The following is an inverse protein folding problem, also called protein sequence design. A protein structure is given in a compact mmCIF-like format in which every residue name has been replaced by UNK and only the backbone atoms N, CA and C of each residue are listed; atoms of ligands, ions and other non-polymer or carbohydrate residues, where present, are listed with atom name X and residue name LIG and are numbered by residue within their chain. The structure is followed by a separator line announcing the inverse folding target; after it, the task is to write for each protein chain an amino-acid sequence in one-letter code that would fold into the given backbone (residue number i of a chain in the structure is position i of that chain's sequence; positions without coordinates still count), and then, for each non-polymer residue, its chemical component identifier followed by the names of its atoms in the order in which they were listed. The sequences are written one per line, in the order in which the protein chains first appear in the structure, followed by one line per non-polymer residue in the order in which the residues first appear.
data_IF_488359170551
#
_entry.id   IF_488359170551
#
_cell.length_a   1.000
_cell.length_b   1.000
_cell.length_c   1.000
_cell.angle_alpha   90.00
_cell.angle_beta   90.00
_cell.angle_gamma   90.00
#
_symmetry.space_group_name_H-M   'P 1'
#
loop_
_entity.id
_entity.type
_entity.pdbx_description
1 polymer ?
#
# COMPACT_ATOMS: atom_id res chain seq x y z
N UNK A 1 16.47 24.44 31.48
CA UNK A 1 15.69 24.56 30.23
C UNK A 1 16.35 24.89 28.88
N UNK A 2 17.00 23.72 28.20
CA UNK A 2 17.19 24.21 26.73
C UNK A 2 16.06 23.89 26.32
N UNK A 3 15.81 25.22 25.43
CA UNK A 3 15.06 24.73 24.49
C UNK A 3 14.77 24.44 23.30
N UNK A 4 14.09 23.26 23.45
CA UNK A 4 13.77 21.90 22.41
C UNK A 4 13.49 23.07 20.70
N UNK A 5 14.37 22.61 20.09
CA UNK A 5 13.68 23.68 18.63
C UNK A 5 12.29 22.56 18.09
N UNK A 6 11.80 23.06 17.06
CA UNK A 6 10.59 22.71 16.51
C UNK A 6 10.82 21.51 16.47
N UNK A 7 10.00 20.47 16.77
CA UNK A 7 9.75 19.06 16.99
C UNK A 7 9.26 18.92 14.93
N UNK A 8 10.38 18.18 14.12
CA UNK A 8 10.50 17.96 12.93
C UNK A 8 9.32 16.98 12.64
N UNK A 9 7.68 17.25 12.07
CA UNK A 9 7.16 15.32 11.95
C UNK A 9 7.09 15.67 10.49
N UNK A 10 8.02 16.01 9.57
CA UNK A 10 7.87 16.00 8.29
C UNK A 10 8.47 14.35 7.73
N UNK A 11 7.34 13.77 6.87
CA UNK A 11 7.84 12.35 6.88
C UNK A 11 8.39 12.09 4.94
N UNK A 12 8.34 13.31 4.63
CA UNK A 12 9.20 13.59 3.00
C UNK A 12 10.10 13.11 2.75
N UNK A 13 11.26 12.60 3.66
CA UNK A 13 12.14 11.71 3.40
C UNK A 13 11.81 10.27 4.06
N UNK A 14 10.69 9.36 4.08
CA UNK A 14 10.66 8.22 3.82
C UNK A 14 10.55 7.90 2.59
N UNK A 15 11.46 6.55 2.63
CA UNK A 15 11.26 5.93 0.98
C UNK A 15 9.53 5.51 0.53
N UNK A 16 8.73 5.13 0.67
CA UNK A 16 7.73 5.33 0.17
C UNK A 16 6.94 6.35 -0.15
N UNK A 17 6.93 7.47 1.23
CA UNK A 17 6.44 9.14 0.32
C UNK A 17 7.09 9.59 -0.85
N UNK A 18 8.22 9.26 -0.60
CA UNK A 18 9.22 9.75 -1.90
C UNK A 18 9.04 9.02 -3.50
N UNK A 19 8.71 7.73 -3.31
CA UNK A 19 8.37 7.00 -4.40
C UNK A 19 6.76 7.47 -5.00
N UNK A 20 5.76 8.23 -3.91
CA UNK A 20 4.39 7.99 -4.02
C UNK A 20 4.36 9.21 -4.91
N UNK A 21 4.89 10.05 -4.29
CA UNK A 21 5.33 11.67 -4.92
C UNK A 21 5.91 11.38 -6.44
N UNK A 22 7.14 11.07 -6.66
CA UNK A 22 7.57 10.60 -8.03
C UNK A 22 6.08 10.02 -8.87
N UNK A 23 5.33 9.02 -8.71
CA UNK A 23 4.03 8.19 -9.43
C UNK A 23 3.11 9.36 -9.93
N UNK A 24 2.63 10.47 -8.80
CA UNK A 24 2.01 11.66 -9.00
C UNK A 24 2.53 12.99 -10.02
N UNK A 25 3.79 13.03 -10.07
CA UNK A 25 4.25 13.97 -10.35
C UNK A 25 3.94 13.85 -12.12
N UNK A 26 4.19 15.29 -12.36
CA UNK A 26 3.12 14.90 -14.10
C UNK A 26 4.75 14.63 -14.84
N UNK A 27 4.38 13.82 -15.89
CA UNK A 27 4.67 13.62 -17.19
C UNK A 27 5.57 15.00 -18.06
N UNK A 28 6.45 15.69 -18.18
CA UNK A 28 6.86 16.44 -18.81
C UNK A 28 7.02 15.82 -20.33
N UNK A 29 7.27 14.87 -20.85
CA UNK A 29 7.45 14.08 -22.00
C UNK A 29 6.39 13.45 -22.52
N UNK A 30 6.13 13.01 -23.63
CA UNK A 30 5.51 12.09 -24.30
C UNK A 30 5.89 10.83 -24.61
N UNK A 31 6.75 10.19 -23.49
CA UNK A 31 6.67 8.71 -23.91
C UNK A 31 5.43 7.85 -24.78
N UNK A 32 5.62 6.25 -25.28
CA UNK A 32 4.97 5.77 -25.44
C UNK A 32 3.43 6.20 -25.78
N UNK A 33 3.22 7.58 -26.66
CA UNK A 33 2.07 8.39 -27.12
C UNK A 33 1.29 7.40 -27.89
N UNK A 34 2.33 6.43 -28.71
CA UNK A 34 1.60 6.30 -30.06
C UNK A 34 0.52 4.79 -29.64
N UNK A 35 0.97 4.35 -28.58
CA UNK A 35 0.04 2.98 -28.21
C UNK A 35 -0.99 3.12 -27.15
N UNK A 36 -1.24 4.27 -26.57
CA UNK A 36 -2.63 4.64 -26.17
C UNK A 36 -3.63 4.93 -27.69
N UNK A 37 -3.63 5.15 -28.47
CA UNK A 37 -4.01 5.49 -29.65
C UNK A 37 -5.45 4.25 -29.34
N UNK A 38 -4.83 2.96 -29.10
CA UNK A 38 -5.86 1.78 -28.76
C UNK A 38 -6.75 1.96 -27.53
N UNK A 39 -6.95 2.72 -27.06
CA UNK A 39 -7.67 3.40 -25.66
C UNK A 39 -8.29 4.55 -25.87
N UNK A 40 -8.59 4.93 -27.32
CA UNK A 40 -8.86 6.73 -27.07
C UNK A 40 -10.24 6.37 -27.06
N UNK A 41 -11.42 5.83 -27.15
CA UNK A 41 -12.30 5.49 -27.05
C UNK A 41 -12.70 5.28 -25.89
N UNK A 42 -12.20 4.81 -24.89
CA UNK A 42 -12.31 4.35 -23.55
C UNK A 42 -11.47 6.25 -22.97
N UNK A 43 -10.49 6.62 -23.27
CA UNK A 43 -10.63 7.94 -22.94
C UNK A 43 -11.90 8.92 -23.38
N UNK A 44 -12.44 8.57 -24.43
CA UNK A 44 -13.50 9.72 -24.76
C UNK A 44 -14.98 9.15 -23.83
N UNK A 45 -14.93 7.90 -23.73
CA UNK A 45 -15.97 7.31 -23.00
C UNK A 45 -16.15 7.49 -21.61
N UNK A 46 -15.49 7.34 -21.20
CA UNK A 46 -15.10 7.54 -19.12
C UNK A 46 -14.49 9.00 -18.85
N UNK A 47 -14.29 9.93 -19.95
CA UNK A 47 -13.65 11.15 -19.53
C UNK A 47 -12.42 11.01 -18.80
N UNK A 48 -11.60 9.99 -19.53
CA UNK A 48 -10.25 10.16 -18.72
C UNK A 48 -9.40 10.85 -19.69
N UNK A 49 -8.46 11.72 -18.72
CA UNK A 49 -7.73 12.98 -18.94
C UNK A 49 -6.22 12.20 -19.71
N UNK A 50 -6.17 13.01 -21.15
CA UNK A 50 -4.99 12.45 -22.09
C UNK A 50 -3.62 12.20 -20.45
N UNK A 51 -3.97 13.54 -19.39
CA UNK A 51 -2.25 13.37 -18.64
C UNK A 51 -2.63 12.05 -18.11
N UNK A 52 -3.26 11.01 -17.90
CA UNK A 52 -3.51 10.24 -17.49
C UNK A 52 -2.16 9.70 -18.36
N UNK A 53 -2.19 8.78 -19.41
CA UNK A 53 -1.81 8.35 -20.25
C UNK A 53 -0.74 8.63 -20.01
N UNK A 54 0.07 9.95 -20.11
CA UNK A 54 1.33 10.82 -19.89
C UNK A 54 1.71 10.25 -18.77
N UNK A 55 1.38 10.32 -17.95
CA UNK A 55 1.54 9.94 -16.79
C UNK A 55 2.24 8.46 -16.45
N UNK A 56 0.87 7.43 -17.38
CA UNK A 56 1.78 6.04 -16.87
C UNK A 56 2.41 5.93 -17.72
N UNK A 57 2.68 6.04 -18.71
CA UNK A 57 4.06 6.30 -19.55
C UNK A 57 5.79 6.34 -18.74
N UNK A 58 5.32 7.77 -18.16
CA UNK A 58 6.17 8.22 -17.46
C UNK A 58 6.05 7.52 -16.22
N UNK A 59 5.14 6.61 -15.66
CA UNK A 59 5.37 5.73 -13.96
C UNK A 59 6.07 4.53 -15.12
N UNK A 60 5.82 3.64 -16.16
CA UNK A 60 6.01 2.54 -16.41
C UNK A 60 7.52 2.84 -16.80
N UNK A 61 8.05 4.17 -17.71
CA UNK A 61 9.59 3.83 -17.66
C UNK A 61 10.64 4.14 -16.47
N UNK A 62 9.72 4.98 -15.13
CA UNK A 62 10.24 4.85 -13.88
C UNK A 62 10.48 4.19 -13.43
N UNK A 63 9.58 3.13 -12.85
CA UNK A 63 9.79 1.79 -12.16
C UNK A 63 11.04 1.08 -12.93
N UNK A 64 11.03 1.26 -13.96
CA UNK A 64 12.60 0.18 -14.31
C UNK A 64 13.97 0.77 -14.92
N UNK A 65 13.84 2.29 -14.20
CA UNK A 65 15.11 2.64 -13.80
C UNK A 65 15.81 1.98 -12.58
N UNK A 66 17.23 1.62 -12.48
CA UNK A 66 17.91 1.28 -11.46
C UNK A 66 17.48 1.97 -10.10
N UNK A 67 17.55 2.94 -9.94
CA UNK A 67 17.33 3.92 -9.21
C UNK A 67 15.98 4.08 -8.23
N UNK A 68 15.00 3.18 -9.18
CA UNK A 68 13.53 3.44 -8.59
C UNK A 68 13.31 2.90 -7.51
N UNK A 69 13.88 1.31 -6.84
CA UNK A 69 13.65 0.96 -5.74
C UNK A 69 15.03 0.13 -5.26
N UNK A 70 15.26 -0.10 -4.31
CA UNK A 70 16.19 -1.05 -3.93
C UNK A 70 15.71 -2.89 -4.71
N UNK A 71 16.62 -3.72 -4.61
CA UNK A 71 16.18 -5.14 -5.49
C UNK A 71 15.09 -5.46 -4.57
N UNK A 72 15.01 -5.19 -3.21
CA UNK A 72 14.08 -5.99 -2.46
C UNK A 72 12.74 -5.10 -2.57
N UNK A 73 12.79 -4.22 -2.91
CA UNK A 73 11.19 -3.32 -3.45
C UNK A 73 10.98 -2.98 -4.85
N UNK A 74 11.52 -3.44 -5.80
CA UNK A 74 11.71 -3.72 -6.97
C UNK A 74 10.49 -4.00 -7.55
N UNK A 75 9.63 -5.00 -7.08
CA UNK A 75 7.99 -5.65 -7.24
C UNK A 75 7.40 -4.99 -6.16
N UNK A 76 7.21 -4.46 -5.23
CA UNK A 76 6.34 -3.50 -4.35
C UNK A 76 6.66 -2.07 -5.25
N UNK A 77 7.46 -1.22 -5.88
CA UNK A 77 7.53 -0.52 -6.98
C UNK A 77 6.37 -0.40 -7.98
N UNK A 78 6.20 -2.24 -8.60
CA UNK A 78 5.50 -2.33 -9.52
C UNK A 78 3.98 -2.31 -8.94
N UNK A 79 3.76 -2.84 -7.87
CA UNK A 79 2.52 -2.57 -7.33
C UNK A 79 2.14 -1.42 -7.01
N UNK A 80 3.14 -0.56 -6.55
CA UNK A 80 2.78 1.15 -6.42
C UNK A 80 2.36 1.36 -7.70
N UNK A 81 2.78 1.16 -8.80
CA UNK A 81 2.20 1.71 -10.35
C UNK A 81 0.81 1.12 -10.44
N UNK A 82 0.40 -0.01 -10.72
CA UNK A 82 -0.86 -0.77 -10.44
C UNK A 82 -1.69 -0.04 -9.57
N UNK A 83 -1.59 0.17 -8.13
CA UNK A 83 -2.17 0.95 -7.49
C UNK A 83 -2.38 2.60 -7.84
N UNK A 84 -1.95 3.23 -8.10
CA UNK A 84 -1.56 4.62 -8.60
C UNK A 84 -2.75 4.45 -9.64
N UNK A 85 -2.46 3.59 -10.84
CA UNK A 85 -3.24 3.52 -12.27
C UNK A 85 -4.81 3.15 -11.45
N UNK A 86 -5.33 1.97 -10.85
CA UNK A 86 -6.56 2.04 -10.16
C UNK A 86 -6.85 3.68 -9.35
N UNK A 87 -6.05 3.79 -8.59
CA UNK A 87 -6.59 5.04 -7.95
C UNK A 87 -6.96 6.10 -8.78
N UNK A 88 -6.38 6.68 -9.45
CA UNK A 88 -6.83 7.63 -10.77
C UNK A 88 -7.55 7.50 -11.39
N UNK A 89 -8.11 6.36 -12.01
CA UNK A 89 -9.13 5.63 -12.68
C UNK A 89 -10.46 6.01 -11.89
N UNK A 90 -10.07 5.07 -10.21
CA UNK A 90 -11.12 4.92 -9.84
C UNK A 90 -11.89 6.57 -9.21
N UNK A 91 -11.27 7.35 -9.11
CA UNK A 91 -11.29 8.93 -8.88
C UNK A 91 -11.71 9.19 -10.24
N UNK A 92 -11.63 9.22 -10.62
CA UNK A 92 -11.77 9.78 -12.37
C UNK A 92 -13.66 9.57 -12.40
N UNK A 93 -13.82 8.19 -12.65
CA UNK A 93 -14.99 7.19 -12.47
C UNK A 93 -16.07 7.52 -11.77
N UNK A 94 -16.03 7.76 -10.73
CA UNK A 94 -16.26 8.25 -9.10
C UNK A 94 -16.92 9.43 -9.38
N UNK A 95 -16.49 10.44 -10.07
CA UNK A 95 -16.93 11.74 -9.99
C UNK A 95 -18.15 11.66 -11.48
N UNK A 96 -18.33 10.55 -12.28
CA UNK A 96 -19.19 10.11 -13.40
C UNK A 96 -20.30 9.93 -12.66
N UNK A 97 -20.29 9.04 -11.39
CA UNK A 97 -21.10 8.13 -10.84
C UNK A 97 -20.61 6.50 -11.42
N UNK A 98 -19.47 6.28 -12.63
CA UNK A 98 -19.13 5.08 -13.21
C UNK A 98 -18.13 4.15 -12.30
N UNK A 99 -18.08 4.13 -11.19
CA UNK A 99 -16.62 3.42 -10.82
C UNK A 99 -16.97 2.03 -10.94
N UNK A 100 -18.09 1.72 -11.09
CA UNK A 100 -18.85 -0.06 -11.50
C UNK A 100 -17.88 -0.27 -12.80
N UNK A 101 -17.44 0.19 -13.76
CA UNK A 101 -16.43 -0.12 -14.57
C UNK A 101 -14.92 0.02 -14.73
N UNK A 102 -14.88 0.10 -13.03
CA UNK A 102 -13.07 0.32 -13.26
C UNK A 102 -12.47 -1.02 -13.49
N UNK A 103 -12.83 -1.86 -12.92
CA UNK A 103 -12.07 -3.18 -13.47
C UNK A 103 -12.19 -3.24 -15.12
N UNK A 104 -13.04 -3.23 -16.12
CA UNK A 104 -13.37 -2.89 -17.65
C UNK A 104 -12.27 -2.11 -18.05
N UNK A 105 -12.76 -1.18 -17.51
CA UNK A 105 -11.44 -0.19 -17.84
C UNK A 105 -9.99 -0.21 -17.96
N UNK A 106 -9.77 -0.60 -16.67
CA UNK A 106 -7.98 -0.71 -16.33
C UNK A 106 -7.67 -1.87 -17.07
N UNK A 107 -8.45 -2.98 -17.46
CA UNK A 107 -8.31 -4.06 -18.41
C UNK A 107 -7.48 -4.03 -19.54
N UNK A 108 -8.25 -2.93 -19.70
CA UNK A 108 -7.91 -2.17 -21.49
C UNK A 108 -6.93 -1.40 -21.41
N UNK A 109 -6.70 -0.56 -19.96
CA UNK A 109 -5.40 0.27 -20.41
C UNK A 109 -4.14 -1.06 -20.17
N UNK A 110 -4.52 -2.09 -19.32
CA UNK A 110 -3.19 -3.14 -19.42
C UNK A 110 -2.81 -3.53 -20.55
N UNK A 111 -3.65 -4.05 -21.55
CA UNK A 111 -3.38 -4.44 -22.46
C UNK A 111 -2.53 -3.24 -23.09
N UNK A 112 -1.93 -2.35 -23.56
CA UNK A 112 -1.14 -1.34 -23.62
C UNK A 112 -0.12 -1.00 -23.04
N UNK A 113 -0.02 -1.29 -21.57
CA UNK A 113 0.78 -1.24 -20.81
C UNK A 113 1.87 -2.53 -21.24
N UNK A 114 1.07 -3.56 -21.23
CA UNK A 114 1.75 -4.91 -21.43
C UNK A 114 2.69 -4.53 -22.97
N UNK A 115 1.81 -4.06 -23.80
CA UNK A 115 2.52 -4.14 -25.00
C UNK A 115 3.76 -3.29 -24.77
N UNK A 116 3.46 -2.10 -24.30
CA UNK A 116 4.89 -0.60 -23.99
C UNK A 116 6.11 -1.73 -23.27
N UNK A 117 5.92 -2.71 -21.88
CA UNK A 117 6.74 -3.47 -21.99
C UNK A 117 7.36 -3.85 -22.45
N UNK A 118 7.16 -5.20 -23.60
CA UNK A 118 7.69 -6.39 -24.24
C UNK A 118 8.27 -5.12 -25.36
N UNK A 119 7.96 -4.46 -26.04
CA UNK A 119 8.11 -3.79 -26.55
C UNK A 119 9.14 -2.88 -26.56
N UNK A 120 9.58 -2.04 -25.11
CA UNK A 120 10.21 -0.66 -25.47
C UNK A 120 11.33 -1.56 -23.94
N UNK A 121 11.08 -2.01 -23.30
CA UNK A 121 11.65 -2.92 -22.01
C UNK A 121 12.33 -4.18 -22.58
N UNK A 122 13.02 -4.68 -23.29
CA UNK A 122 13.05 -5.47 -23.69
C UNK A 122 14.09 -6.40 -22.74
N UNK A 123 15.60 -5.69 -22.81
CA UNK A 123 16.54 -5.98 -21.61
C UNK A 123 16.47 -5.99 -20.17
N UNK A 124 15.19 -5.80 -19.16
CA UNK A 124 15.43 -5.83 -18.41
C UNK A 124 15.15 -7.07 -17.28
N UNK A 125 16.26 -7.14 -16.17
CA UNK A 125 15.95 -8.71 -15.48
C UNK A 125 14.80 -8.88 -14.60
N UNK A 126 14.34 -7.71 -14.41
CA UNK A 126 12.67 -7.55 -13.77
C UNK A 126 11.81 -6.78 -14.83
N UNK A 127 10.84 -6.72 -15.32
CA UNK A 127 9.71 -6.16 -16.01
C UNK A 127 8.40 -6.16 -14.96
N UNK A 128 8.10 -5.38 -14.70
CA UNK A 128 7.24 -4.82 -14.05
C UNK A 128 5.85 -4.65 -15.20
N UNK A 129 5.23 -5.80 -15.19
CA UNK A 129 3.48 -5.88 -15.87
C UNK A 129 2.48 -5.42 -15.14
N UNK A 130 0.69 -5.18 -15.47
CA UNK A 130 -0.17 -5.17 -15.50
C UNK A 130 0.03 -5.99 -14.51
N UNK A 131 -1.02 -6.00 -13.44
CA UNK A 131 -1.16 -7.67 -12.63
C UNK A 131 -2.49 -7.69 -12.77
N UNK A 132 -3.28 -8.57 -13.79
CA UNK A 132 -4.19 -9.00 -13.53
C UNK A 132 -5.36 -9.72 -12.66
N UNK A 133 -4.17 -10.40 -11.71
CA UNK A 133 -4.93 -10.70 -10.23
C UNK A 133 -4.92 -9.84 -9.43
N UNK A 134 -5.26 -8.47 -9.67
CA UNK A 134 -5.48 -7.68 -8.62
C UNK A 134 -7.23 -7.70 -8.33
N UNK A 135 -6.96 -7.55 -7.34
CA UNK A 135 -8.77 -7.60 -6.46
C UNK A 135 -8.91 -6.22 -6.65
N UNK A 136 -9.96 -5.63 -7.59
CA UNK A 136 -10.54 -4.50 -7.81
C UNK A 136 -11.48 -3.79 -7.01
N UNK A 137 -10.91 -4.13 -5.41
CA UNK A 137 -11.77 -2.88 -4.37
C UNK A 137 -10.99 -2.07 -3.90
N UNK A 138 -10.52 -1.01 -3.74
CA UNK A 138 -10.10 0.20 -3.42
C UNK A 138 -9.53 0.29 -1.94
N UNK A 139 -10.63 -0.11 -1.01
CA UNK A 139 -10.34 -0.38 0.31
C UNK A 139 -9.23 -1.96 0.74
N UNK A 140 -9.22 -2.71 -0.09
CA UNK A 140 -8.61 -3.61 -0.37
C UNK A 140 -7.01 -3.07 -0.63
N UNK A 141 -6.73 -3.24 -2.06
CA UNK A 141 -5.86 -2.13 -2.64
C UNK A 141 -4.85 -1.06 -2.07
N UNK A 142 -6.18 -0.61 -1.36
CA UNK A 142 -4.79 0.67 -0.09
C UNK A 142 -4.51 -0.05 1.10
N UNK A 143 -5.36 -1.10 1.36
CA UNK A 143 -5.10 -1.82 2.90
C UNK A 143 -3.52 -2.42 2.40
N UNK A 144 -3.23 -3.08 1.48
CA UNK A 144 -2.25 -4.26 1.14
C UNK A 144 -0.76 -2.60 0.31
N UNK A 145 -1.37 -1.72 -0.02
CA UNK A 145 -0.60 -0.56 -0.33
C UNK A 145 0.35 -0.23 1.18
N UNK A 146 -0.70 0.11 2.18
CA UNK A 146 0.00 0.83 3.14
C UNK A 146 0.79 -0.51 4.19
N UNK A 147 0.21 -1.54 3.91
CA UNK A 147 1.26 -2.58 4.47
C UNK A 147 2.97 -2.12 3.69
N UNK A 148 2.76 -2.88 2.50
CA UNK A 148 4.00 -2.55 1.83
C UNK A 148 4.89 -1.36 1.89
N UNK A 149 4.32 0.31 1.52
CA UNK A 149 4.81 1.22 2.15
C UNK A 149 5.39 1.13 3.66
N UNK A 150 4.72 -0.01 4.83
CA UNK A 150 5.17 0.13 6.38
C UNK A 150 6.18 -0.71 5.93
N UNK A 151 6.30 -1.76 5.25
CA UNK A 151 7.31 -2.96 4.82
C UNK A 151 8.77 -1.47 4.43
N UNK A 152 8.82 -0.63 3.31
CA UNK A 152 9.54 -0.01 2.91
C UNK A 152 10.38 0.95 3.65
N UNK A 153 9.15 1.62 4.53
CA UNK A 153 9.67 2.54 5.23
C UNK A 153 10.56 2.19 6.85
N UNK A 154 9.88 1.09 7.20
CA UNK A 154 10.60 0.13 8.30
C UNK A 154 12.14 0.10 8.76
N UNK A 155 13.13 -0.02 7.75
CA UNK A 155 14.30 0.53 8.11
C UNK A 155 15.05 2.40 8.77
N UNK A 156 14.35 2.93 8.07
CA UNK A 156 14.26 4.55 7.93
C UNK A 156 13.71 4.67 9.43
N UNK A 157 12.42 3.79 9.71
CA UNK A 157 12.16 4.17 11.03
C UNK A 157 12.57 3.47 12.34
N UNK A 158 12.79 2.27 11.88
CA UNK A 158 13.66 1.65 13.16
C UNK A 158 14.97 2.58 13.27
N UNK A 159 16.01 2.89 12.28
CA UNK A 159 16.69 3.72 12.84
C UNK A 159 16.60 5.15 13.49
N UNK A 160 15.51 6.15 13.04
CA UNK A 160 15.64 7.06 13.75
C UNK A 160 15.25 6.45 15.19
N UNK A 161 14.05 5.66 15.51
CA UNK A 161 13.53 5.28 16.79
C UNK A 161 14.64 4.47 17.92
N UNK A 162 15.14 3.88 17.31
CA UNK A 162 16.84 3.73 18.31
C UNK A 162 17.66 4.64 18.12
N UNK A 163 17.76 5.82 17.32
CA UNK A 163 19.09 6.92 17.67
C UNK A 163 18.41 7.91 19.01
N UNK A 164 16.27 7.98 19.00
CA UNK A 164 16.12 8.68 19.78
C UNK A 164 14.89 8.35 19.81
N UNK A 165 14.42 7.48 20.99
CA UNK A 165 12.78 7.22 20.61
C UNK A 165 11.99 8.35 21.43
N UNK A 166 12.20 9.41 21.86
CA UNK A 166 11.33 10.45 22.51
C UNK A 166 10.51 11.14 21.31
N UNK A 167 12.07 11.71 20.34
CA UNK A 167 11.83 12.62 18.67
C UNK A 167 11.16 11.64 18.00
N UNK A 168 11.67 10.75 17.84
CA UNK A 168 10.79 9.45 16.33
C UNK A 168 9.14 9.15 17.24
N UNK A 169 8.92 9.22 18.28
CA UNK A 169 7.71 8.72 19.32
C UNK A 169 7.07 10.35 18.41
N UNK A 170 7.17 11.33 18.67
CA UNK A 170 6.30 12.90 18.15
C UNK A 170 6.27 12.72 16.96
N UNK A 171 7.65 12.41 15.32
CA UNK A 171 7.90 11.99 14.17
C UNK A 171 6.58 11.23 13.60
N UNK A 172 6.81 10.19 14.33
CA UNK A 172 5.93 8.53 14.07
C UNK A 172 4.64 8.64 14.23
N UNK A 173 4.49 8.88 15.64
CA UNK A 173 3.02 8.35 16.35
C UNK A 173 1.88 8.60 15.38
N UNK A 174 1.59 9.53 14.57
CA UNK A 174 0.61 9.73 13.34
C UNK A 174 0.50 8.65 12.64
N UNK A 175 2.12 8.56 11.74
CA UNK A 175 1.91 7.61 10.76
C UNK A 175 1.85 6.21 11.03
N UNK A 176 2.32 5.76 12.62
CA UNK A 176 2.44 4.39 13.00
C UNK A 176 0.92 3.74 13.81
N UNK A 177 0.08 4.71 13.88
CA UNK A 177 -1.43 4.68 14.68
C UNK A 177 -2.14 3.60 13.15
N UNK A 178 -2.24 4.31 11.67
CA UNK A 178 -3.12 3.42 11.39
C UNK A 178 -1.98 2.44 10.53
N UNK A 179 -0.70 2.27 10.36
CA UNK A 179 -0.21 1.29 9.65
C UNK A 179 0.08 0.14 10.87
N UNK A 180 0.31 0.02 11.66
CA UNK A 180 0.40 -1.03 12.66
C UNK A 180 -0.82 -2.08 12.55
N UNK A 181 -2.24 -1.77 12.96
CA UNK A 181 -3.27 -2.14 12.74
C UNK A 181 -3.35 -2.79 11.54
N UNK A 182 -2.93 -2.49 10.33
CA UNK A 182 -2.82 -2.87 9.13
C UNK A 182 -1.58 -4.05 8.86
N UNK A 183 -0.52 -3.98 9.24
CA UNK A 183 0.83 -4.94 9.54
C UNK A 183 0.19 -6.38 10.11
N UNK A 184 -0.38 -5.90 11.69
CA UNK A 184 -0.97 -7.31 12.34
C UNK A 184 -1.71 -7.65 11.74
N UNK A 185 -2.90 -7.31 11.27
CA UNK A 185 -3.86 -7.85 10.37
C UNK A 185 -3.75 -8.64 9.06
N UNK A 186 -2.15 -7.86 8.12
CA UNK A 186 -2.57 -8.60 7.05
C UNK A 186 -1.08 -9.51 7.00
N UNK A 187 -0.01 -8.85 7.43
CA UNK A 187 1.60 -9.90 7.56
C UNK A 187 1.26 -11.12 7.40
N UNK A 188 0.12 -11.87 7.73
CA UNK A 188 -0.03 -13.60 7.29
C UNK A 188 -0.11 -13.78 6.50
N UNK A 189 -0.89 -13.18 4.96
CA UNK A 189 -0.98 -13.19 3.90
C UNK A 189 0.17 -13.27 3.24
N UNK A 190 1.19 -12.60 3.61
CA UNK A 190 2.64 -13.10 3.21
C UNK A 190 3.28 -14.37 3.17
N UNK A 191 2.00 -15.45 3.56
CA UNK A 191 3.03 -17.07 4.04
C UNK A 191 2.52 -17.07 2.68
N UNK A 192 1.42 -17.22 2.31
CA UNK A 192 0.79 -17.78 1.17
C UNK A 192 1.15 -17.55 -0.13
N UNK A 193 1.69 -18.65 -0.92
CA UNK A 193 1.82 -18.84 -2.32
C UNK A 193 1.05 -18.04 -3.23
N UNK A 194 0.96 -17.22 -4.08
CA UNK A 194 0.07 -16.60 -4.78
C UNK A 194 -0.82 -15.53 -4.00
N UNK A 195 -0.94 -15.44 -3.51
CA UNK A 195 -1.17 -14.04 -2.65
C UNK A 195 -0.54 -12.75 -2.42
N UNK A 196 -1.38 -11.73 -2.15
CA UNK A 196 -0.58 -10.12 -3.47
C UNK A 196 0.27 -10.04 -2.63
N UNK A 197 0.69 -9.96 -0.75
CA UNK A 197 2.02 -9.78 -0.40
C UNK A 197 2.67 -10.68 -0.63
N UNK A 198 2.66 -11.82 -0.42
CA UNK A 198 3.92 -12.74 -1.25
C UNK A 198 4.14 -12.39 -2.90
N UNK A 199 3.35 -11.98 -3.40
CA UNK A 199 3.99 -11.63 -4.96
C UNK A 199 4.84 -10.48 -4.77
N UNK A 200 4.52 -9.93 -4.02
CA UNK A 200 5.31 -8.33 -4.04
C UNK A 200 6.44 -8.20 -3.11
N UNK A 201 6.35 -9.12 -1.90
CA UNK A 201 7.34 -8.86 -0.89
C UNK A 201 7.75 -10.30 -0.57
N UNK A 202 9.25 -9.95 -0.23
CA UNK A 202 9.55 -12.30 -0.56
C UNK A 202 9.90 -12.27 0.93
N UNK A 203 10.88 -11.06 1.70
CA UNK A 203 11.04 -11.32 2.99
C UNK A 203 10.44 -10.58 3.87
N UNK A 204 8.73 -10.33 4.36
CA UNK A 204 8.13 -10.10 4.92
C UNK A 204 8.42 -9.94 6.72
N UNK A 205 9.28 -11.40 7.18
CA UNK A 205 9.16 -11.38 8.80
C UNK A 205 10.39 -10.45 9.07
N UNK A 206 11.30 -9.51 8.30
CA UNK A 206 12.16 -8.71 8.67
C UNK A 206 11.71 -7.87 8.86
N UNK A 207 10.50 -7.04 8.64
CA UNK A 207 9.41 -6.27 9.28
C UNK A 207 9.02 -5.89 10.35
N UNK A 208 9.23 -6.98 11.34
CA UNK A 208 8.65 -7.41 12.53
C UNK A 208 8.73 -5.97 13.65
N UNK A 209 7.58 -4.89 13.95
CA UNK A 209 8.11 -4.12 15.28
C UNK A 209 7.98 -4.32 16.17
N UNK A 210 7.92 -6.12 17.06
CA UNK A 210 8.10 -6.45 18.01
C UNK A 210 9.77 -6.17 18.11
N UNK A 211 10.75 -7.33 17.20
CA UNK A 211 11.97 -6.88 16.78
C UNK A 211 13.13 -5.83 17.28
N UNK A 212 12.37 -4.54 17.33
CA UNK A 212 12.96 -2.94 17.72
C UNK A 212 12.77 -3.17 19.10
N UNK A 213 12.30 -3.52 20.01
CA UNK A 213 11.72 -3.66 21.55
C UNK A 213 13.17 -4.08 22.15
N UNK A 214 13.61 -5.14 21.65
CA UNK A 214 14.88 -5.65 22.47
C UNK A 214 16.40 -4.78 21.86
N UNK A 215 16.17 -3.50 21.40
CA UNK A 215 17.60 -2.47 21.30
C UNK A 215 16.92 -1.30 21.73
N UNK A 216 15.95 -1.11 22.11
CA UNK A 216 15.49 0.04 22.81
C UNK A 216 16.43 0.15 24.29
N UNK A 217 16.41 1.45 24.83
CA UNK A 217 16.92 1.66 26.38
C UNK A 217 15.54 0.37 27.32
N UNK A 218 16.18 -0.16 27.85
CA UNK A 218 15.45 -0.73 28.87
C UNK A 218 14.63 -0.20 29.65
N UNK A 219 14.70 1.30 29.98
CA UNK A 219 14.70 2.36 31.38
C UNK A 219 12.92 2.77 30.71
N UNK A 220 12.73 2.83 29.19
CA UNK A 220 11.64 3.02 28.39
C UNK A 220 10.59 2.46 28.97
N UNK A 221 10.83 1.00 29.52
CA UNK A 221 9.85 0.15 29.94
C UNK A 221 9.55 0.51 31.03
N UNK A 222 10.06 1.30 31.87
CA UNK A 222 9.75 1.78 33.06
C UNK A 222 9.07 2.91 33.06
N UNK A 223 9.04 4.04 32.47
CA UNK A 223 8.56 5.29 31.96
C UNK A 223 8.00 5.30 31.29
N UNK A 224 7.60 4.32 30.26
CA UNK A 224 6.11 4.65 29.22
C UNK A 224 4.97 5.19 29.86
N UNK A 225 4.52 5.14 30.80
CA UNK A 225 3.38 4.77 31.45
C UNK A 225 3.34 6.45 31.82
N UNK A 226 4.36 7.21 31.74
CA UNK A 226 4.36 8.29 32.49
C UNK A 226 4.39 9.14 31.27
N UNK A 227 5.02 8.77 29.75
CA UNK A 227 4.96 9.83 28.46
C UNK A 227 3.67 9.31 27.97
N UNK A 228 3.05 10.39 27.85
CA UNK A 228 1.51 10.38 26.56
C UNK A 228 2.19 9.29 25.26
N UNK A 229 2.97 9.89 24.74
CA UNK A 229 3.30 9.49 23.23
C UNK A 229 3.56 8.22 23.12
N UNK A 230 4.52 7.67 24.30
CA UNK A 230 4.97 6.32 24.47
C UNK A 230 3.86 5.60 24.47
N UNK A 231 2.53 5.88 25.92
CA UNK A 231 1.57 5.20 25.80
C UNK A 231 0.91 5.15 25.08
N UNK A 232 0.50 6.43 23.74
CA UNK A 232 -0.11 5.90 22.43
C UNK A 232 0.32 4.98 21.56
N UNK A 233 1.16 5.03 21.30
CA UNK A 233 1.75 4.28 20.52
C UNK A 233 1.97 2.44 20.76
N UNK A 234 2.19 2.53 22.68
CA UNK A 234 1.81 1.36 22.94
C UNK A 234 0.73 0.71 22.75
N UNK A 235 -0.39 1.66 22.98
CA UNK A 235 -2.21 1.25 23.18
C UNK A 235 -2.34 0.76 21.33
N UNK A 236 -1.49 1.46 20.30
CA UNK A 236 -2.01 1.18 19.53
C UNK A 236 -1.10 -0.28 18.75
N UNK A 237 0.01 -0.97 19.63
CA UNK A 237 0.57 -1.69 18.98
C UNK A 237 -0.42 -3.21 20.09
N UNK A 238 -0.59 -2.97 21.15
CA UNK A 238 -1.92 -3.72 22.24
C UNK A 238 -3.24 -4.34 21.47
N UNK A 239 -3.28 -3.23 20.89
CA UNK A 239 -4.64 -3.48 20.05
C UNK A 239 -4.96 -3.98 18.91
N UNK A 240 -3.38 -3.09 17.87
CA UNK A 240 -3.74 -3.96 16.54
C UNK A 240 -3.34 -5.86 16.68
N UNK A 241 -3.03 -5.89 17.73
CA UNK A 241 -2.60 -7.83 17.93
C UNK A 241 -3.80 -8.39 17.84
N UNK A 242 -4.92 -7.66 18.68
CA UNK A 242 -6.34 -8.08 19.05
C UNK A 242 -7.36 -7.94 17.66
N UNK A 243 -6.74 -7.46 16.79
CA UNK A 243 -7.41 -7.35 15.29
C UNK A 243 -7.78 -8.70 14.52
N UNK A 244 -8.63 -9.05 13.89
CA UNK A 244 -9.00 -10.18 13.05
C UNK A 244 -8.23 -10.09 12.11
N UNK A 245 -7.48 -11.52 11.98
CA UNK A 245 -6.03 -11.24 10.50
C UNK A 245 -7.41 -11.86 9.60
N UNK A 246 -6.48 -10.96 8.27
CA UNK A 246 -7.38 -10.94 6.79
C UNK A 246 -5.73 -11.73 5.86
N UNK A 247 -6.88 -11.97 4.83
CA UNK A 247 -6.21 -12.51 3.47
C UNK A 247 -6.83 -12.50 2.41
N UNK A 248 -6.43 -12.49 1.35
CA UNK A 248 -6.86 -12.58 0.04
C UNK A 248 -8.07 -13.17 0.20
N UNK A 249 -8.23 -14.71 0.37
CA UNK A 249 -8.94 -15.62 0.38
C UNK A 249 -10.45 -15.20 1.11
N UNK A 250 -10.34 -14.59 2.48
CA UNK A 250 -11.27 -14.08 3.23
C UNK A 250 -12.22 -12.73 2.24
N UNK A 251 -11.23 -12.34 2.17
CA UNK A 251 -11.57 -10.64 0.93
C UNK A 251 -12.37 -11.23 -0.48
N UNK A 252 -12.20 -12.08 -0.85
CA UNK A 252 -12.85 -12.93 -2.06
C UNK A 252 -14.47 -13.53 -1.55
N UNK A 253 -14.15 -14.43 -0.69
CA UNK A 253 -15.16 -14.73 0.04
C UNK A 253 -16.45 -14.25 0.87
N UNK A 254 -16.24 -12.48 1.32
CA UNK A 254 -16.97 -11.90 1.78
C UNK A 254 -17.37 -10.65 0.30
N UNK A 255 -16.82 -10.48 -0.49
CA UNK A 255 -17.33 -10.07 -1.61
C UNK A 255 -18.11 -10.86 -2.41
N UNK A 256 -17.73 -11.93 -2.85
CA UNK A 256 -18.80 -12.74 -3.23
C UNK A 256 -20.38 -13.02 -1.96
N UNK A 257 -19.97 -13.06 -0.87
CA UNK A 257 -21.57 -13.10 -0.41
C UNK A 257 -21.88 -11.91 -0.08
N UNK A 258 -21.50 -10.33 -0.19
CA UNK A 258 -22.21 -9.18 -0.48
C UNK A 258 -22.48 -8.78 -1.89
N UNK A 259 -21.79 -9.92 -2.46
CA UNK A 259 -22.33 -9.56 -4.12
C UNK A 259 -23.79 -10.38 -4.07
N UNK A 260 -23.67 -11.55 -3.67
CA UNK A 260 -25.08 -12.64 -3.89
C UNK A 260 -26.52 -11.31 -2.93
N UNK A 261 -25.56 -11.07 -1.93
CA UNK A 261 -26.99 -10.23 -0.61
C UNK A 261 -27.23 -8.96 -0.90
N UNK A 262 -26.34 -8.57 -2.30
CA UNK A 262 -26.72 -6.78 -2.58
C UNK A 262 -26.03 -6.91 -4.32
N UNK A 263 -27.36 -7.82 -4.88
CA UNK A 263 -27.42 -7.57 -6.67
C UNK A 263 -27.24 -6.14 -7.20
N UNK A 264 -26.21 -5.80 -7.63
CA UNK A 264 -26.17 -4.71 -8.47
C UNK A 264 -25.66 -3.35 -8.00
N UNK A 265 -25.49 -3.13 -6.48
CA UNK A 265 -24.56 -2.64 -5.52
C UNK A 265 -23.36 -2.64 -6.20
N UNK A 266 -22.56 -1.50 -6.39
CA UNK A 266 -20.81 -1.44 -6.41
C UNK A 266 -20.13 -1.61 -5.64
N UNK A 267 -19.90 -2.45 -5.49
CA UNK A 267 -18.54 -3.19 -4.11
C UNK A 267 -17.20 -2.40 -3.87
N UNK A 268 -16.66 -1.58 -5.32
CA UNK A 268 -15.60 -1.33 -5.08
C UNK A 268 -15.06 -0.26 -4.36
N UNK A 269 -15.76 0.32 -3.38
CA UNK A 269 -15.50 1.07 -2.43
C UNK A 269 -16.02 0.33 -1.15
N UNK A 270 -16.17 -1.35 -0.82
CA UNK A 270 -16.98 -1.57 0.23
C UNK A 270 -15.61 -1.82 1.62
N UNK A 271 -15.82 -1.75 2.63
CA UNK A 271 -15.28 -1.74 3.82
C UNK A 271 -15.42 -3.31 4.28
N UNK A 272 -14.54 -4.57 4.34
CA UNK A 272 -14.70 -5.76 4.54
C UNK A 272 -14.20 -6.17 6.21
N UNK A 273 -13.63 -5.03 6.59
CA UNK A 273 -12.97 -4.95 8.04
C UNK A 273 -13.81 -5.12 9.08
N UNK A 274 -15.07 -4.46 8.84
CA UNK A 274 -16.02 -4.09 9.64
C UNK A 274 -17.02 -5.72 10.08
N UNK A 275 -17.03 -5.89 10.86
CA UNK A 275 -18.18 -7.21 11.45
C UNK A 275 -17.35 -8.17 11.03
N UNK A 276 -16.46 -8.37 11.30
CA UNK A 276 -15.45 -9.63 10.90
C UNK A 276 -15.39 -10.88 12.53
N UNK A 277 -15.58 -9.51 13.50
CA UNK A 277 -16.16 -10.46 15.23
C UNK A 277 -17.01 -10.97 14.63
N UNK A 278 -17.54 -12.70 15.09
CA UNK A 278 -18.43 -13.30 15.14
C UNK A 278 -18.88 -13.58 13.75
N UNK A 279 -18.33 -13.52 13.00
CA UNK A 279 -18.77 -13.96 11.37
C UNK A 279 -18.25 -15.10 10.80
N UNK A 280 -18.63 -15.96 9.87
CA UNK A 280 -17.78 -17.41 9.52
C UNK A 280 -16.81 -16.98 8.77
N UNK A 281 -16.03 -15.89 8.86
CA UNK A 281 -14.28 -15.38 7.81
C UNK A 281 -13.85 -14.91 9.31
N UNK A 282 -14.40 -14.80 10.58
CA UNK A 282 -13.35 -14.57 11.62
C UNK A 282 -12.05 -15.36 12.02
N UNK A 283 -10.96 -14.93 11.77
CA UNK A 283 -9.63 -15.51 12.27
C UNK A 283 -9.08 -14.76 13.36
N UNK A 284 -9.31 -15.31 14.33
CA UNK A 284 -8.67 -14.47 15.19
C UNK A 284 -7.03 -13.96 15.33
N UNK A 285 -6.96 -12.46 15.89
CA UNK A 285 -5.72 -11.90 16.16
C UNK A 285 -4.20 -12.76 17.24
N UNK A 286 -3.71 -11.83 17.24
CA UNK A 286 -2.38 -12.71 17.92
C UNK A 286 -2.67 -12.32 19.36
N UNK A 287 -2.70 -13.30 20.31
CA UNK A 287 -2.78 -13.02 22.04
C UNK A 287 -1.83 -13.41 22.39
N UNK A 288 -0.47 -13.18 21.90
CA UNK A 288 0.45 -12.87 22.42
C UNK A 288 0.35 -11.67 23.82
N UNK A 289 0.95 -12.16 24.93
CA UNK A 289 0.94 -11.18 26.10
C UNK A 289 2.11 -9.59 25.96
N UNK A 290 3.26 -10.42 25.09
CA UNK A 290 4.13 -9.78 24.85
C UNK A 290 4.21 -8.68 23.82
N UNK A 291 3.62 -7.29 23.67
CA UNK A 291 4.44 -6.30 23.42
C UNK A 291 5.13 -7.01 22.08
#
# INVERSE_FOLDING_TARGET
MLRRGPINTDLSDLPAWVANEKLKENATTYKYSSYYNEVYDIEKKYKLNSDLFKNLSKNIWWVHQEDAATDEFVKKRCYDLNYWLCDEVYNKLKTFGLEGDLENVIRRIHSVWTKIVEKEIPYKDYKCYPDDKLIFNMSYLKDIKDLFDFFEDFASTKRDIIANTEEACLKYREYLRPKIPIYYTWRDSCKEEGFICKRYIDDYEKYRPAGILFQLDPWLIFTYSSNECFKEVHDVFRDAKKEPKRNDDIYIKIMEKLKRERPGKSLISANVGEGLRGSEFFIPGDNDNFM
#
